data_IF_264423180814
#
_entry.id   IF_264423180814
#
_cell.length_a   1.000
_cell.length_b   1.000
_cell.length_c   1.000
_cell.angle_alpha   90.00
_cell.angle_beta   90.00
_cell.angle_gamma   90.00
#
_symmetry.space_group_name_H-M   'P 1'
#
loop_
_entity.id
_entity.type
_entity.pdbx_description
1 polymer ?
#
# COMPACT_ATOMS: atom_id res chain seq x y z
N UNK A 1 15.94 -4.73 1.75
CA UNK A 1 17.33 -4.55 1.29
C UNK A 1 17.84 -4.90 -0.26
N UNK A 2 17.33 -5.51 -1.03
CA UNK A 2 17.40 -6.55 -2.70
C UNK A 2 17.48 -4.77 -3.17
N UNK A 3 16.33 -3.85 -2.44
CA UNK A 3 16.15 -2.81 -3.52
C UNK A 3 16.52 -1.66 -3.50
N UNK A 4 17.76 -1.41 -2.44
CA UNK A 4 18.28 -0.63 -2.38
C UNK A 4 17.89 0.46 -0.65
N UNK A 5 15.97 0.02 -0.60
CA UNK A 5 15.54 1.46 -0.25
C UNK A 5 16.28 1.30 1.24
N UNK A 6 16.71 0.43 1.93
CA UNK A 6 16.97 0.98 3.44
C UNK A 6 18.08 1.56 3.65
N UNK A 7 18.91 1.80 2.84
CA UNK A 7 20.12 2.30 2.72
C UNK A 7 19.57 3.57 2.23
N UNK A 8 19.54 3.72 0.73
CA UNK A 8 18.59 5.09 -0.06
C UNK A 8 17.91 5.78 0.45
N UNK A 9 16.84 5.42 1.65
CA UNK A 9 15.86 6.18 2.47
C UNK A 9 16.62 6.25 4.01
N UNK A 10 17.27 5.77 4.08
CA UNK A 10 18.03 6.04 5.76
C UNK A 10 17.05 5.57 6.71
N UNK A 11 16.18 4.46 6.41
CA UNK A 11 15.36 3.52 7.42
C UNK A 11 15.86 2.89 8.76
N UNK A 12 15.21 2.90 9.87
CA UNK A 12 15.49 2.69 10.87
C UNK A 12 15.13 1.09 10.70
N UNK A 13 16.40 0.18 10.49
CA UNK A 13 16.27 -1.35 10.22
C UNK A 13 15.67 -1.94 11.64
N UNK A 14 16.15 -1.58 12.62
CA UNK A 14 15.02 -1.88 14.07
C UNK A 14 14.08 -2.01 14.07
N UNK A 15 13.68 -0.71 13.92
CA UNK A 15 12.02 -0.27 14.09
C UNK A 15 11.07 -1.07 12.82
N UNK A 16 12.00 -1.18 11.69
CA UNK A 16 11.30 -1.49 10.67
C UNK A 16 11.09 -2.83 10.92
N UNK A 17 11.68 -3.76 11.28
CA UNK A 17 11.37 -5.20 11.73
C UNK A 17 10.70 -5.84 13.12
N UNK A 18 10.55 -4.75 14.00
CA UNK A 18 9.55 -4.62 15.00
C UNK A 18 8.32 -3.99 14.53
N UNK A 19 8.26 -3.96 13.41
CA UNK A 19 6.98 -3.05 12.83
C UNK A 19 6.19 -4.52 11.69
N UNK A 20 7.90 -4.92 11.17
CA UNK A 20 7.06 -5.64 10.34
C UNK A 20 6.56 -6.82 10.90
N UNK A 21 6.83 -7.50 11.79
CA UNK A 21 6.52 -8.57 12.80
C UNK A 21 5.25 -8.23 13.61
N UNK A 22 5.20 -6.96 14.09
CA UNK A 22 3.37 -5.84 14.56
C UNK A 22 2.14 -6.55 13.95
N UNK A 23 2.89 -6.17 12.17
CA UNK A 23 1.64 -6.46 10.85
C UNK A 23 1.94 -7.94 10.56
N UNK A 24 2.90 -8.60 10.67
CA UNK A 24 2.85 -9.86 10.61
C UNK A 24 1.72 -10.67 11.66
N UNK A 25 1.56 -10.22 13.46
CA UNK A 25 0.75 -10.64 14.28
C UNK A 25 -0.72 -10.08 14.09
N UNK A 26 -0.88 -9.13 12.72
CA UNK A 26 -2.31 -8.63 13.17
C UNK A 26 -2.63 -9.42 12.06
N UNK A 27 -2.54 -10.39 11.17
CA UNK A 27 -2.86 -11.27 10.42
C UNK A 27 -3.24 -12.58 11.07
N UNK A 28 -4.62 -12.66 10.77
CA UNK A 28 -5.59 -13.87 11.79
C UNK A 28 -5.36 -15.27 11.61
N UNK A 29 -5.56 -16.19 11.97
CA UNK A 29 -5.62 -17.39 11.35
C UNK A 29 -6.87 -17.85 10.06
N UNK A 30 -7.07 -16.81 9.40
CA UNK A 30 -8.18 -16.90 8.08
C UNK A 30 -7.84 -17.87 7.51
N UNK A 31 -8.69 -18.70 6.86
CA UNK A 31 -7.91 -19.53 5.80
C UNK A 31 -7.33 -19.02 4.71
N UNK A 32 -7.72 -17.42 4.00
CA UNK A 32 -7.27 -17.05 3.06
C UNK A 32 -6.44 -15.68 3.50
N UNK A 33 -7.05 -14.81 4.23
CA UNK A 33 -7.00 -13.50 4.95
C UNK A 33 -5.80 -13.96 5.47
N UNK A 34 -4.92 -14.07 5.78
CA UNK A 34 -3.48 -14.66 6.52
C UNK A 34 -2.64 -14.16 6.45
N UNK A 35 -0.89 -14.12 7.10
CA UNK A 35 0.03 -13.64 7.04
C UNK A 35 0.87 -14.39 5.71
N UNK A 36 0.40 -15.48 5.38
CA UNK A 36 0.72 -16.01 3.61
C UNK A 36 0.29 -14.99 2.56
N UNK A 37 -0.90 -14.95 3.01
CA UNK A 37 -1.66 -14.03 1.74
C UNK A 37 -1.02 -12.64 1.64
N UNK A 38 -1.06 -11.92 2.80
CA UNK A 38 0.40 -10.59 2.90
C UNK A 38 1.51 -10.91 2.44
N UNK A 39 1.99 -12.09 2.37
CA UNK A 39 3.35 -12.07 2.11
C UNK A 39 3.74 -12.55 0.66
N UNK A 40 2.94 -12.98 0.33
CA UNK A 40 2.48 -13.16 -1.09
C UNK A 40 2.20 -11.90 -1.71
N UNK A 41 1.21 -11.21 -1.62
CA UNK A 41 1.26 -9.98 -2.34
C UNK A 41 2.43 -8.64 -2.27
N UNK A 42 3.00 -9.31 -1.14
CA UNK A 42 3.95 -8.33 -0.86
C UNK A 42 4.84 -9.07 -1.82
N UNK A 43 5.35 -9.97 -2.14
CA UNK A 43 6.34 -10.20 -2.77
C UNK A 43 5.85 -10.19 -4.61
N UNK A 44 4.96 -10.29 -4.81
CA UNK A 44 4.50 -10.00 -6.05
C UNK A 44 4.24 -8.65 -6.40
N UNK A 45 4.01 -7.91 -5.50
CA UNK A 45 3.97 -6.27 -5.86
C UNK A 45 5.52 -6.09 -6.13
N UNK A 46 6.59 -6.51 -5.09
CA UNK A 46 8.04 -5.94 -5.38
C UNK A 46 8.42 -6.33 -6.58
N UNK A 47 7.99 -7.54 -7.31
CA UNK A 47 8.45 -8.30 -8.44
C UNK A 47 7.95 -7.29 -9.78
N UNK A 48 6.20 -6.97 -9.65
CA UNK A 48 5.64 -6.49 -10.54
C UNK A 48 6.64 -4.69 -10.68
N UNK A 49 6.86 -4.23 -9.87
CA UNK A 49 7.47 -2.96 -9.33
C UNK A 49 9.09 -2.80 -9.91
N UNK A 50 9.92 -3.73 -9.73
CA UNK A 50 11.03 -4.39 -10.46
C UNK A 50 11.18 -4.53 -12.15
N UNK A 51 9.77 -4.89 -12.07
CA UNK A 51 9.92 -5.52 -13.85
C UNK A 51 9.36 -4.11 -14.73
N UNK A 52 8.83 -2.84 -13.96
CA UNK A 52 8.33 -1.30 -14.45
C UNK A 52 9.81 -0.89 -14.75
N UNK A 53 11.00 -1.32 -13.94
CA UNK A 53 11.93 -0.43 -14.33
C UNK A 53 12.17 0.83 -14.29
N UNK A 54 11.82 1.56 -13.26
CA UNK A 54 11.10 2.78 -12.73
C UNK A 54 12.51 3.55 -12.54
N UNK A 55 13.05 4.98 -12.91
CA UNK A 55 14.43 5.22 -12.83
C UNK A 55 14.83 5.57 -11.54
N UNK A 56 15.57 5.26 -10.59
CA UNK A 56 15.89 5.27 -9.18
C UNK A 56 16.39 6.59 -9.08
N UNK A 57 15.35 7.28 -8.64
CA UNK A 57 15.36 8.48 -7.81
C UNK A 57 14.74 8.95 -6.29
N UNK A 58 15.09 10.09 -5.58
CA UNK A 58 14.20 9.99 -3.92
C UNK A 58 12.73 9.62 -4.47
N UNK A 59 11.83 10.10 -5.28
CA UNK A 59 10.60 10.37 -5.10
C UNK A 59 10.12 8.58 -5.86
N UNK A 60 10.68 8.17 -6.35
CA UNK A 60 10.45 6.94 -7.04
C UNK A 60 11.01 6.00 -5.65
N UNK A 61 12.04 6.07 -4.89
CA UNK A 61 12.73 5.40 -3.86
C UNK A 61 10.98 5.14 -2.91
N UNK A 62 10.15 6.69 -2.61
CA UNK A 62 9.26 6.80 -1.69
C UNK A 62 7.86 6.13 -1.79
N UNK A 63 7.68 6.35 -3.38
CA UNK A 63 6.58 5.48 -4.11
C UNK A 63 6.66 4.14 -4.37
N UNK A 64 7.92 3.36 -4.05
CA UNK A 64 8.63 1.90 -4.45
C UNK A 64 7.91 1.70 -2.61
N UNK A 65 8.73 2.05 -1.91
CA UNK A 65 8.30 2.21 -0.44
C UNK A 65 6.82 1.94 0.18
N UNK A 66 6.17 2.73 -0.58
CA UNK A 66 4.94 3.40 -0.10
C UNK A 66 4.22 1.93 -0.80
N UNK A 67 4.25 1.49 -2.09
CA UNK A 67 3.75 0.19 -2.82
C UNK A 67 3.85 -1.11 -1.73
N UNK A 68 5.54 -0.89 -1.57
CA UNK A 68 5.41 -2.53 -0.85
C UNK A 68 4.73 -2.01 0.85
N UNK A 69 5.03 -1.58 1.45
CA UNK A 69 4.14 -0.93 2.36
C UNK A 69 2.79 -1.15 2.58
N UNK A 70 1.78 -0.71 1.82
CA UNK A 70 1.12 -1.19 1.27
C UNK A 70 0.55 -2.28 0.95
N UNK A 71 1.11 -3.19 0.33
CA UNK A 71 0.93 -4.57 0.01
C UNK A 71 0.83 -5.06 0.94
N UNK A 72 1.84 -4.86 1.71
CA UNK A 72 2.51 -5.75 3.33
C UNK A 72 0.87 -5.11 4.41
N UNK A 73 0.42 -4.17 4.42
CA UNK A 73 -0.87 -4.22 5.05
C UNK A 73 -2.03 -4.24 4.27
N UNK A 74 -2.25 -4.58 3.64
CA UNK A 74 -3.68 -4.32 2.88
C UNK A 74 -4.87 -5.15 3.19
N UNK A 75 -4.65 -5.96 4.17
CA UNK A 75 -5.33 -7.13 4.64
C UNK A 75 -4.85 -7.07 5.93
N UNK A 76 -4.49 -6.32 6.98
CA UNK A 76 -3.85 -6.52 8.25
C UNK A 76 -5.17 -6.03 9.40
N UNK A 77 -5.52 -7.11 10.32
CA UNK A 77 -6.88 -7.05 11.24
C UNK A 77 -7.84 -7.97 10.44
N UNK A 78 -7.68 -8.21 8.89
CA UNK A 78 -9.14 -9.02 8.24
C UNK A 78 -9.46 -9.65 9.12
N UNK A 79 -10.85 -9.45 9.52
CA UNK A 79 -12.19 -10.24 10.52
C UNK A 79 -12.64 -11.43 9.74
N UNK A 80 -12.19 -11.81 7.85
CA UNK A 80 -12.60 -13.45 7.33
C UNK A 80 -13.73 -13.02 7.18
N UNK A 81 -14.21 -12.05 6.65
CA UNK A 81 -16.02 -11.48 6.03
C UNK A 81 -15.24 -10.61 5.12
N UNK A 82 -16.80 -10.03 4.52
CA UNK A 82 -16.65 -9.09 3.35
C UNK A 82 -17.50 -7.71 3.52
N UNK A 83 -17.05 -6.69 3.14
CA UNK A 83 -17.34 -5.42 3.68
C UNK A 83 -18.93 -5.44 3.73
N UNK A 84 -19.69 -6.14 2.57
CA UNK A 84 -21.04 -6.17 2.45
C UNK A 84 -21.67 -6.76 3.50
N UNK A 85 -21.25 -7.77 4.51
CA UNK A 85 -21.39 -8.57 5.88
C UNK A 85 -21.75 -7.68 7.04
N UNK A 86 -20.15 -6.91 7.21
CA UNK A 86 -20.20 -5.94 8.16
C UNK A 86 -20.83 -5.22 7.87
N UNK A 87 -21.36 -4.08 6.99
CA UNK A 87 -22.48 -3.31 6.51
C UNK A 87 -23.83 -3.87 7.56
N UNK A 88 -24.26 -5.15 6.95
CA UNK A 88 -25.49 -5.60 7.24
C UNK A 88 -25.55 -6.23 8.61
N UNK A 89 -24.46 -6.18 9.58
CA UNK A 89 -24.72 -6.48 10.56
C UNK A 89 -24.07 -5.33 11.62
N UNK A 90 -24.57 -4.04 11.24
CA UNK A 90 -24.24 -3.05 11.98
C UNK A 90 -22.90 -2.60 12.46
N UNK A 91 -22.01 -3.62 12.10
CA UNK A 91 -20.33 -3.86 13.44
C UNK A 91 -20.29 -2.27 13.17
N UNK A 92 -19.15 -2.18 14.61
CA UNK A 92 -19.04 -1.16 14.27
C UNK A 92 -17.90 -0.25 13.90
N UNK A 93 -17.12 -1.30 12.64
CA UNK A 93 -16.08 -0.43 11.94
C UNK A 93 -17.04 0.04 10.88
N UNK A 94 -17.69 -0.81 10.28
CA UNK A 94 -19.07 -0.07 9.16
C UNK A 94 -19.64 1.56 9.70
N UNK A 95 -19.68 1.35 10.91
CA UNK A 95 -20.44 2.61 11.62
C UNK A 95 -19.41 3.63 11.21
N UNK A 96 -17.97 3.63 12.37
CA UNK A 96 -16.63 4.29 11.62
C UNK A 96 -16.13 4.90 10.68
N UNK A 97 -16.61 3.94 9.80
CA UNK A 97 -16.54 4.29 8.36
C UNK A 97 -17.28 4.89 7.75
N UNK A 98 -18.69 5.05 7.82
CA UNK A 98 -19.79 5.20 7.09
C UNK A 98 -19.43 4.57 5.68
N UNK A 99 -19.45 3.14 5.98
CA UNK A 99 -19.98 1.83 4.94
C UNK A 99 -18.71 2.03 3.85
N UNK A 100 -17.48 3.15 4.07
CA UNK A 100 -16.82 3.12 2.78
C UNK A 100 -15.76 2.27 3.12
N UNK A 101 -15.12 1.74 2.06
CA UNK A 101 -14.01 0.91 2.00
C UNK A 101 -13.86 -0.05 3.25
N UNK A 102 -14.77 -0.35 4.33
CA UNK A 102 -14.50 -1.02 5.93
C UNK A 102 -13.56 -1.86 6.20
N UNK A 103 -12.68 -2.61 5.56
CA UNK A 103 -12.10 -3.38 5.67
C UNK A 103 -10.68 -2.31 5.22
N UNK A 104 -10.69 -1.92 4.10
CA UNK A 104 -9.37 -0.89 3.83
C UNK A 104 -9.14 -0.20 4.68
N UNK A 105 -10.05 0.38 5.34
CA UNK A 105 -10.16 1.52 6.44
C UNK A 105 -9.47 0.93 7.71
N UNK A 106 -10.37 -0.47 7.71
CA UNK A 106 -9.37 -1.01 9.00
C UNK A 106 -8.04 -1.27 8.89
N UNK A 107 -7.46 -1.83 8.20
CA UNK A 107 -6.64 -2.44 7.71
C UNK A 107 -5.24 -1.16 7.93
N UNK A 108 -5.32 0.11 7.15
CA UNK A 108 -4.82 1.30 6.87
C UNK A 108 -4.73 1.82 8.73
N UNK A 109 -6.26 1.43 9.52
CA UNK A 109 -6.12 2.30 11.05
C UNK A 109 -5.12 1.28 12.01
N UNK A 110 -5.34 0.29 11.79
CA UNK A 110 -3.99 -0.63 12.55
C UNK A 110 -2.73 -0.89 12.58
N UNK A 111 -2.62 -0.74 10.81
CA UNK A 111 -1.20 -0.12 10.51
C UNK A 111 -0.34 1.30 10.43
N UNK A 112 -0.90 2.36 10.41
CA UNK A 112 -0.47 3.93 10.34
C UNK A 112 -0.67 4.06 11.56
N UNK A 113 -1.21 3.48 12.28
CA UNK A 113 -1.55 3.89 13.89
C UNK A 113 -0.33 3.40 14.65
N UNK A 114 0.26 2.05 14.31
CA UNK A 114 1.33 1.16 15.13
C UNK A 114 2.62 2.23 14.66
N UNK A 115 2.35 2.76 13.52
CA UNK A 115 4.05 3.63 13.01
C UNK A 115 4.02 4.96 13.89
N UNK A 116 2.52 5.56 14.34
CA UNK A 116 2.48 7.13 14.78
C UNK A 116 2.53 6.37 16.72
N UNK A 117 1.79 5.60 17.22
CA UNK A 117 1.76 5.45 18.74
C UNK A 117 2.14 4.37 19.20
N UNK A 118 2.77 3.79 19.07
CA UNK A 118 3.39 2.24 19.15
C UNK A 118 4.94 2.64 18.99
N UNK A 119 5.75 2.37 20.65
CA UNK A 119 6.88 2.76 20.57
C UNK A 119 7.53 1.86 20.15
N UNK A 120 8.99 2.26 19.57
CA UNK A 120 9.88 1.70 18.38
C UNK A 120 9.52 1.02 17.40
N UNK A 121 8.14 1.33 17.20
CA UNK A 121 7.97 0.74 15.86
C UNK A 121 7.53 1.89 14.34
N UNK A 122 8.38 3.05 14.80
CA UNK A 122 8.39 4.36 13.91
C UNK A 122 9.75 4.10 13.32
N UNK A 123 9.83 3.59 12.21
CA UNK A 123 10.93 3.28 11.02
C UNK A 123 11.37 3.63 10.23
N UNK A 124 10.50 5.21 10.29
CA UNK A 124 10.94 6.81 9.13
C UNK A 124 11.40 7.21 10.35
N UNK A 125 11.52 6.96 11.53
CA UNK A 125 12.08 7.81 12.70
C UNK A 125 13.60 8.23 12.16
N UNK A 126 14.11 9.52 11.77
CA UNK A 126 15.39 9.90 11.62
C UNK A 126 16.19 9.23 10.20
N UNK A 127 15.15 9.14 8.93
CA UNK A 127 15.13 8.39 8.18
C UNK A 127 14.87 9.95 7.14
N UNK A 128 15.06 9.72 5.43
CA UNK A 128 15.03 11.02 4.85
C UNK A 128 13.50 11.01 4.52
N UNK A 129 12.95 10.36 5.08
CA UNK A 129 11.05 10.81 5.44
C UNK A 129 10.65 10.94 6.53
N UNK A 130 11.49 11.15 7.82
CA UNK A 130 11.23 11.73 9.09
C UNK A 130 10.71 13.23 8.67
N UNK A 131 9.73 13.81 9.00
CA UNK A 131 9.34 15.24 9.32
C UNK A 131 7.60 15.21 9.18
N UNK A 132 6.91 16.26 9.67
CA UNK A 132 5.50 15.88 9.33
C UNK A 132 5.00 16.10 7.83
N UNK A 133 5.88 17.09 6.95
CA UNK A 133 5.18 17.48 5.55
C UNK A 133 5.99 15.79 4.73
N UNK A 134 6.85 15.08 5.05
CA UNK A 134 7.15 13.99 4.40
C UNK A 134 6.24 12.67 4.68
N UNK A 135 5.94 12.95 5.69
CA UNK A 135 4.97 12.01 6.30
C UNK A 135 3.73 11.78 5.83
N UNK A 136 2.69 12.83 6.10
CA UNK A 136 1.28 13.38 5.11
C UNK A 136 1.63 12.81 3.76
N UNK A 137 2.50 13.45 2.77
CA UNK A 137 2.87 12.54 1.37
C UNK A 137 2.59 10.90 1.61
N UNK A 138 3.93 10.72 2.33
CA UNK A 138 4.21 8.90 1.76
C UNK A 138 2.90 7.88 2.65
N UNK A 139 1.88 8.84 3.64
CA UNK A 139 0.78 8.43 3.98
C UNK A 139 -0.42 8.43 3.15
N UNK A 140 -0.29 9.83 2.75
CA UNK A 140 -1.12 9.49 1.58
C UNK A 140 -1.34 8.57 -0.15
N UNK A 141 0.31 8.16 0.12
CA UNK A 141 0.36 7.27 -1.05
C UNK A 141 0.05 5.63 -0.95
N UNK A 142 0.56 5.40 0.51
CA UNK A 142 -0.12 4.40 1.12
C UNK A 142 -1.49 4.01 1.30
N UNK A 143 -2.30 5.06 1.51
CA UNK A 143 -3.88 4.89 1.76
C UNK A 143 -3.83 5.48 0.88
N UNK A 144 -3.80 5.65 -0.59
CA UNK A 144 -4.53 5.96 -1.79
C UNK A 144 -4.36 4.38 -2.39
N UNK A 145 -3.34 3.89 -2.11
CA UNK A 145 -3.04 2.35 -2.42
C UNK A 145 -3.75 1.04 -2.05
N UNK A 146 -3.75 1.01 -0.36
CA UNK A 146 -4.61 0.25 0.24
C UNK A 146 -6.29 0.15 -0.06
N UNK A 147 -6.67 1.67 -0.18
CA UNK A 147 -8.09 1.76 -0.27
C UNK A 147 -8.65 1.26 -2.14
N UNK A 148 -7.36 1.41 -2.95
CA UNK A 148 -7.71 0.52 -4.14
C UNK A 148 -7.93 -0.61 -4.14
N UNK A 149 -7.40 -1.93 -3.02
CA UNK A 149 -7.86 -2.70 -3.33
C UNK A 149 -9.10 -3.14 -3.04
N UNK A 150 -9.78 -2.54 -2.81
CA UNK A 150 -11.57 -2.83 -2.55
C UNK A 150 -12.04 -3.01 -4.11
N UNK A 151 -12.73 -4.21 -3.89
CA UNK A 151 -13.37 -5.07 -5.02
C UNK A 151 -14.52 -3.82 -5.66
N UNK A 152 -15.11 -2.61 -4.78
CA UNK A 152 -16.00 -2.58 -5.07
C UNK A 152 -15.77 -1.01 -6.09
N UNK A 153 -14.10 -0.85 -6.41
CA UNK A 153 -13.48 0.13 -6.64
C UNK A 153 -12.73 -0.29 -8.27
N UNK A 154 -12.77 -1.51 -8.14
CA UNK A 154 -12.26 -2.64 -9.59
C UNK A 154 -12.78 -1.93 -10.95
N UNK A 155 -13.73 -1.30 -11.55
CA UNK A 155 -14.09 -1.18 -12.54
C UNK A 155 -14.18 0.16 -13.08
N UNK A 156 -14.14 1.12 -11.99
CA UNK A 156 -13.78 2.61 -11.87
C UNK A 156 -12.14 2.63 -11.80
N UNK A 157 -11.51 2.08 -11.19
CA UNK A 157 -9.70 1.90 -11.32
C UNK A 157 -9.39 1.51 -12.60
N UNK A 158 -10.23 0.69 -13.35
CA UNK A 158 -9.57 0.15 -14.65
C UNK A 158 -9.63 1.11 -16.16
N UNK A 159 -11.27 1.51 -15.66
CA UNK A 159 -11.68 2.64 -16.56
C UNK A 159 -10.45 3.84 -16.69
N UNK A 160 -10.32 4.30 -15.43
CA UNK A 160 -9.48 5.09 -15.55
C UNK A 160 -7.77 5.04 -16.23
N UNK A 161 -7.74 3.65 -15.45
CA UNK A 161 -6.40 3.43 -16.05
C UNK A 161 -6.35 3.01 -17.78
N UNK A 162 -7.19 2.11 -18.12
CA UNK A 162 -7.47 2.67 -19.78
C UNK A 162 -7.57 3.99 -20.15
N UNK A 163 -7.99 4.83 -20.21
CA UNK A 163 -8.49 6.33 -20.35
C UNK A 163 -7.19 6.93 -20.72
N UNK A 164 -6.08 6.60 -19.60
CA UNK A 164 -4.94 7.07 -19.43
C UNK A 164 -3.56 6.63 -20.73
N UNK A 165 -3.83 4.86 -20.82
CA UNK A 165 -2.71 4.44 -20.66
C UNK A 165 -3.11 3.32 -22.39
N UNK A 166 -4.52 2.86 -22.22
CA UNK A 166 -4.90 1.93 -23.72
C UNK A 166 -5.56 3.01 -24.75
N UNK A 167 -5.11 3.08 -25.49
CA UNK A 167 -5.26 3.91 -27.08
C UNK A 167 -4.66 5.04 -26.99
N UNK A 168 -3.23 5.16 -26.80
CA UNK A 168 -2.06 5.35 -27.31
C UNK A 168 -0.85 4.86 -27.40
N UNK A 169 -1.06 4.89 -29.13
CA UNK A 169 0.04 4.35 -29.97
C UNK A 169 1.51 6.01 -29.72
N UNK A 170 1.45 6.19 -28.40
CA UNK A 170 2.70 6.98 -28.88
C UNK A 170 4.08 6.61 -28.45
N UNK A 171 5.22 7.43 -28.58
CA UNK A 171 6.32 6.79 -28.51
C UNK A 171 7.05 6.06 -27.02
N UNK A 172 8.26 5.59 -26.44
CA UNK A 172 8.80 5.04 -25.63
C UNK A 172 8.33 6.17 -24.27
N UNK A 173 9.11 7.59 -24.69
CA UNK A 173 9.26 8.61 -24.20
C UNK A 173 8.13 8.98 -23.38
N UNK A 174 7.15 9.26 -24.55
CA UNK A 174 5.63 9.59 -23.94
C UNK A 174 4.76 8.93 -23.03
N UNK A 175 5.64 7.36 -22.96
CA UNK A 175 4.50 6.20 -22.26
C UNK A 175 5.53 6.57 -20.68
N UNK A 176 7.09 7.05 -20.75
CA UNK A 176 7.79 6.90 -19.57
C UNK A 176 6.86 8.14 -18.42
N UNK A 177 7.23 9.27 -19.57
CA UNK A 177 6.39 10.66 -18.78
C UNK A 177 5.04 10.65 -18.47
N UNK A 178 3.95 9.68 -19.36
CA UNK A 178 2.60 9.62 -18.44
C UNK A 178 2.56 8.77 -17.39
N UNK A 179 3.57 7.09 -17.05
CA UNK A 179 3.77 6.71 -15.95
C UNK A 179 4.22 7.68 -14.80
N UNK A 180 5.52 8.52 -15.14
CA UNK A 180 5.52 9.65 -13.91
C UNK A 180 4.35 10.32 -13.77
N UNK A 181 4.02 11.33 -14.43
CA UNK A 181 2.73 11.89 -14.06
C UNK A 181 1.59 11.24 -13.21
N UNK A 182 1.54 9.75 -13.68
CA UNK A 182 0.29 8.92 -12.98
C UNK A 182 0.53 8.14 -12.09
N UNK A 183 2.22 7.80 -11.31
CA UNK A 183 2.93 6.91 -10.81
C UNK A 183 2.00 6.11 -9.46
N UNK A 184 0.94 7.09 -8.72
CA UNK A 184 -0.15 6.61 -8.00
C UNK A 184 -0.85 5.41 -8.84
N UNK A 185 -1.71 5.63 -9.48
CA UNK A 185 -2.29 4.91 -10.11
C UNK A 185 -1.90 3.69 -10.82
N UNK A 186 -0.55 3.97 -11.67
CA UNK A 186 0.28 2.58 -11.80
C UNK A 186 0.60 2.03 -10.50
N UNK A 187 0.70 2.15 -9.79
CA UNK A 187 0.75 1.30 -8.18
C UNK A 187 -0.71 0.86 -7.74
N UNK A 188 -1.52 1.62 -7.73
CA UNK A 188 -2.27 0.54 -7.82
C UNK A 188 -3.19 -0.11 -8.39
N UNK A 189 -3.26 -0.09 -10.26
CA UNK A 189 -3.05 -1.19 -10.71
C UNK A 189 -1.89 -2.03 -10.32
N UNK A 190 -1.29 -1.77 -9.78
CA UNK A 190 0.10 -2.88 -9.84
C UNK A 190 -0.13 -3.89 -8.62
N UNK A 191 -1.00 -3.18 -7.33
CA UNK A 191 -1.29 -3.94 -6.08
C UNK A 191 -2.37 -4.76 -6.86
N UNK A 192 -3.48 -4.41 -7.52
CA UNK A 192 -4.64 -5.24 -8.03
C UNK A 192 -4.03 -6.06 -8.84
N UNK A 193 -3.02 -6.26 -9.48
CA UNK A 193 -2.27 -6.92 -9.89
C UNK A 193 -1.63 -8.45 -9.22
N UNK A 194 -1.10 -7.89 -8.18
CA UNK A 194 0.01 -8.79 -7.31
C UNK A 194 -0.91 -9.69 -6.91
#
# INVERSE_FOLDING_TARGET
QRNGLLEGLHLNVSNLRRYLAYVEGTYNGNPYHNNWHGADVTQRCAAILDAMQLPDNKDTRVHRLAAILAAAIHDAGHPGVDNNFMIKQEDQMAIDFNDQHVLEMHSLQVALHAICHKPGLNFLEGSRLDGKGNWIKFKHIVTSIVLATDMGQHFDLLAKFSAKFVGRHSKNEDQREAVGANLVLVLQVAMKAA
#
